data_IF_598976689899
#
_entry.id   IF_598976689899
#
_cell.length_a   1.000
_cell.length_b   1.000
_cell.length_c   1.000
_cell.angle_alpha   90.00
_cell.angle_beta   90.00
_cell.angle_gamma   90.00
#
_symmetry.space_group_name_H-M   'P 1'
#
loop_
_entity.id
_entity.type
_entity.pdbx_description
1 polymer ?
#
# COMPACT_ATOMS: atom_id res chain seq x y z
N UNK A 1 10.55 12.31 -10.81
CA UNK A 1 10.56 11.49 -12.13
C UNK A 1 10.26 10.43 -12.31
N UNK A 2 9.54 9.59 -13.41
CA UNK A 2 9.05 8.02 -13.48
C UNK A 2 10.14 6.59 -13.60
N UNK A 3 11.47 7.23 -13.09
CA UNK A 3 12.39 5.81 -12.92
C UNK A 3 12.22 5.01 -13.65
N UNK A 4 12.72 4.80 -15.22
CA UNK A 4 12.74 3.31 -16.04
C UNK A 4 13.33 2.47 -15.82
N UNK A 5 14.57 2.53 -14.95
CA UNK A 5 15.26 1.39 -14.88
C UNK A 5 14.16 0.87 -13.67
N UNK A 6 13.87 1.00 -12.96
CA UNK A 6 11.91 0.25 -11.90
C UNK A 6 12.11 -0.05 -12.86
N UNK A 7 11.01 -0.19 -13.87
CA UNK A 7 10.72 -0.35 -15.13
C UNK A 7 11.02 -2.13 -15.25
N UNK A 8 12.45 -1.51 -15.38
CA UNK A 8 13.10 -2.76 -16.12
C UNK A 8 13.60 -3.89 -15.42
N UNK A 9 13.38 -3.36 -14.17
CA UNK A 9 13.99 -4.56 -13.16
C UNK A 9 12.26 -5.46 -13.33
N UNK A 10 11.57 -4.59 -12.85
CA UNK A 10 9.75 -5.08 -13.11
C UNK A 10 9.48 -6.29 -14.50
N UNK A 11 10.07 -5.70 -15.60
CA UNK A 11 9.58 -6.43 -16.24
C UNK A 11 10.97 -7.57 -16.20
N UNK A 12 11.95 -7.85 -15.91
CA UNK A 12 13.21 -8.74 -15.99
C UNK A 12 13.04 -9.86 -14.89
N UNK A 13 12.51 -9.57 -13.40
CA UNK A 13 12.42 -10.34 -12.56
C UNK A 13 11.46 -9.86 -11.28
N UNK A 14 10.21 -9.43 -12.08
CA UNK A 14 8.87 -8.86 -11.76
C UNK A 14 9.09 -8.77 -10.23
N UNK A 15 10.23 -7.73 -9.74
CA UNK A 15 10.52 -7.11 -8.64
C UNK A 15 10.26 -5.25 -8.81
N UNK A 16 9.43 -4.41 -8.03
CA UNK A 16 9.11 -2.77 -8.56
C UNK A 16 9.62 -2.77 -6.97
N UNK A 17 10.69 -2.26 -6.89
CA UNK A 17 11.61 -1.30 -6.24
C UNK A 17 10.77 -0.26 -5.93
N UNK A 18 9.71 0.78 -6.04
CA UNK A 18 9.72 2.03 -6.35
C UNK A 18 8.87 1.91 -4.34
N UNK A 19 9.40 3.61 -4.35
CA UNK A 19 9.02 3.70 -3.02
C UNK A 19 7.52 4.43 -3.19
N UNK A 20 6.78 4.41 -2.85
CA UNK A 20 5.14 5.16 -2.67
C UNK A 20 5.11 5.80 -1.32
N UNK A 21 6.13 5.70 -0.55
CA UNK A 21 5.83 7.06 0.89
C UNK A 21 5.47 8.29 0.59
N UNK A 22 6.28 8.78 -0.67
CA UNK A 22 5.14 10.34 -1.40
C UNK A 22 3.51 9.99 -1.93
N UNK A 23 3.31 9.23 -2.23
CA UNK A 23 1.80 8.78 -2.60
C UNK A 23 1.02 9.32 -1.05
N UNK A 24 1.71 8.04 -0.24
CA UNK A 24 1.10 7.71 0.84
C UNK A 24 0.41 9.36 1.90
N UNK A 25 1.71 10.00 2.01
CA UNK A 25 2.06 11.55 2.32
C UNK A 25 1.02 12.10 1.96
N UNK A 26 0.81 12.32 0.21
CA UNK A 26 0.12 13.03 -0.14
C UNK A 26 -1.32 12.78 -0.11
N UNK A 27 -1.47 11.67 0.06
CA UNK A 27 -2.81 10.94 0.16
C UNK A 27 -3.40 11.30 1.84
N UNK A 28 -3.01 11.79 2.70
CA UNK A 28 -2.57 11.59 3.70
C UNK A 28 -3.52 13.35 4.02
N UNK A 29 -2.42 14.24 3.60
CA UNK A 29 -2.53 15.33 3.12
C UNK A 29 -3.93 16.13 2.63
N UNK A 30 -4.37 15.05 1.27
CA UNK A 30 -5.31 15.18 0.79
C UNK A 30 -6.52 15.08 1.07
N UNK A 31 -6.39 13.98 2.27
CA UNK A 31 -7.52 13.68 3.25
C UNK A 31 -8.10 14.68 4.31
N UNK A 32 -7.15 15.25 4.94
CA UNK A 32 -6.73 16.54 6.11
C UNK A 32 -7.33 17.69 5.58
N UNK A 33 -6.73 17.86 4.59
CA UNK A 33 -7.27 19.03 3.55
C UNK A 33 -8.88 18.94 3.02
N UNK A 34 -9.24 18.36 2.60
CA UNK A 34 -10.69 17.64 2.35
C UNK A 34 -11.54 17.55 3.64
N UNK A 35 -11.22 16.87 4.67
CA UNK A 35 -11.79 16.91 6.24
C UNK A 35 -11.89 18.52 6.89
N UNK A 36 -10.72 19.45 6.29
CA UNK A 36 -10.86 20.70 6.71
C UNK A 36 -11.50 21.89 6.54
N UNK A 37 -11.98 21.30 5.04
CA UNK A 37 -12.63 22.44 3.98
C UNK A 37 -14.07 22.34 3.76
N UNK A 38 -14.17 21.00 3.89
CA UNK A 38 -15.61 20.45 4.04
C UNK A 38 -16.67 20.16 5.25
N UNK A 39 -15.91 20.19 6.23
CA UNK A 39 -16.44 19.87 7.64
C UNK A 39 -16.17 18.48 7.77
N UNK A 40 -15.55 17.58 7.23
CA UNK A 40 -16.29 16.02 7.00
C UNK A 40 -15.68 15.28 7.82
N UNK A 41 -16.04 14.78 8.69
CA UNK A 41 -15.72 14.12 10.16
C UNK A 41 -15.08 13.01 9.60
N UNK A 42 -15.91 12.15 8.56
CA UNK A 42 -15.33 10.91 8.38
C UNK A 42 -13.62 10.82 7.48
N UNK A 43 -13.59 11.65 6.75
CA UNK A 43 -12.62 12.02 6.19
C UNK A 43 -11.35 12.21 7.05
N UNK A 44 -11.73 13.18 8.27
CA UNK A 44 -10.77 13.51 9.45
C UNK A 44 -10.30 12.27 9.75
N UNK A 45 -11.36 11.15 10.31
CA UNK A 45 -10.96 9.86 10.88
C UNK A 45 -10.09 9.02 9.98
N UNK A 46 -10.36 9.44 8.50
CA UNK A 46 -9.50 8.15 7.50
C UNK A 46 -8.10 9.36 7.46
N UNK A 47 -7.88 10.30 7.69
CA UNK A 47 -6.51 11.21 7.96
C UNK A 47 -5.85 10.80 8.94
N UNK A 48 -6.06 10.89 9.80
CA UNK A 48 -5.38 10.60 11.53
C UNK A 48 -5.17 9.58 11.27
N UNK A 49 -5.92 7.90 11.01
CA UNK A 49 -5.45 6.69 11.29
C UNK A 49 -4.36 6.18 9.91
N UNK A 50 -4.65 6.99 8.94
CA UNK A 50 -3.63 7.09 7.60
C UNK A 50 -1.95 7.87 8.01
N UNK A 51 -1.79 8.79 8.60
CA UNK A 51 -0.76 9.18 9.76
C UNK A 51 -0.16 8.21 10.38
N UNK A 52 -1.12 8.04 11.78
CA UNK A 52 -0.81 6.95 12.31
C UNK A 52 0.44 5.50 11.62
N UNK A 53 -0.57 5.36 10.88
CA UNK A 53 -0.29 3.90 9.73
C UNK A 53 1.10 4.13 8.80
N UNK A 54 1.25 5.54 8.49
CA UNK A 54 2.39 6.02 8.03
C UNK A 54 3.48 5.93 8.66
N UNK A 55 3.24 6.02 10.32
CA UNK A 55 4.26 6.19 11.42
C UNK A 55 5.16 4.80 11.43
N UNK A 56 3.91 3.79 11.60
CA UNK A 56 3.72 2.23 12.01
C UNK A 56 4.38 1.78 10.66
N UNK A 57 4.45 2.29 9.67
CA UNK A 57 5.00 1.42 8.07
C UNK A 57 6.37 1.91 8.56
N UNK A 58 6.71 3.02 8.83
CA UNK A 58 8.43 3.59 9.14
C UNK A 58 8.86 3.00 9.90
N UNK A 59 8.00 2.95 11.13
CA UNK A 59 9.19 2.61 12.45
C UNK A 59 9.35 0.90 11.73
N UNK A 60 8.52 0.00 10.97
CA UNK A 60 8.63 -1.25 10.92
C UNK A 60 9.41 -1.21 9.86
N UNK A 61 9.90 -0.29 9.46
CA UNK A 61 10.91 -0.01 8.13
C UNK A 61 10.61 -1.31 6.82
N UNK A 62 8.97 -1.20 6.16
CA UNK A 62 8.10 -1.80 5.40
C UNK A 62 8.44 -0.80 4.14
N UNK A 63 9.50 0.15 3.79
CA UNK A 63 10.80 0.50 2.14
C UNK A 63 10.68 -1.13 1.57
N UNK A 64 9.97 -0.86 0.13
CA UNK A 64 10.29 -1.81 -0.94
C UNK A 64 12.52 -2.07 -0.57
N UNK A 65 12.64 -3.28 -0.67
CA UNK A 65 14.08 -3.49 -0.71
C UNK A 65 14.42 -3.33 -2.20
N UNK A 66 15.53 -3.14 -2.58
CA UNK A 66 16.03 -3.72 -4.16
C UNK A 66 16.20 -4.50 -4.62
N UNK A 67 16.24 -5.55 -3.73
CA UNK A 67 16.56 -7.58 -4.26
C UNK A 67 15.42 -8.02 -4.91
N UNK A 68 15.62 -8.82 -5.74
CA UNK A 68 14.37 -9.85 -6.08
C UNK A 68 14.13 -11.19 -4.84
N UNK A 69 12.86 -10.96 -4.64
CA UNK A 69 12.47 -12.43 -3.76
C UNK A 69 12.79 -11.75 -2.22
N UNK A 70 12.72 -10.69 -2.02
CA UNK A 70 12.40 -9.49 -0.43
C UNK A 70 11.52 -8.47 -1.17
N UNK A 71 10.91 -8.12 -0.32
CA UNK A 71 9.83 -7.30 -0.04
C UNK A 71 9.69 -5.90 -1.00
N UNK A 72 8.64 -5.72 -1.79
CA UNK A 72 8.44 -5.16 -2.95
C UNK A 72 7.67 -3.84 -2.63
N UNK A 73 7.37 -3.02 -3.83
CA UNK A 73 5.93 -2.17 -3.83
C UNK A 73 5.00 -2.45 -3.78
N UNK A 74 4.67 -3.90 -3.98
CA UNK A 74 3.15 -4.79 -3.71
C UNK A 74 3.30 -4.99 -2.23
N UNK A 75 3.99 -5.63 -1.68
CA UNK A 75 4.62 -5.79 -0.14
C UNK A 75 4.03 -4.30 1.04
N UNK A 76 4.86 -3.86 0.32
CA UNK A 76 4.85 -2.25 0.73
C UNK A 76 3.02 -1.37 1.20
N UNK A 77 2.52 -1.41 -0.01
CA UNK A 77 0.80 -1.17 0.20
C UNK A 77 0.23 -2.20 0.91
N UNK A 78 0.69 -3.52 0.89
CA UNK A 78 -0.33 -4.14 1.58
C UNK A 78 0.26 -3.89 3.31
N UNK A 79 1.46 -4.18 3.51
CA UNK A 79 1.21 -3.52 4.95
C UNK A 79 0.89 -2.38 5.41
N UNK A 80 0.92 -0.94 4.56
CA UNK A 80 0.06 0.33 4.74
C UNK A 80 -1.00 -0.07 4.95
N UNK A 81 -1.73 -0.94 3.91
CA UNK A 81 -3.42 -0.90 4.26
C UNK A 81 -3.82 -1.90 5.23
N UNK A 82 -2.69 -2.74 5.44
CA UNK A 82 -2.99 -3.86 6.95
C UNK A 82 -2.93 -2.74 8.46
N UNK A 83 -1.96 -1.91 8.36
CA UNK A 83 -2.08 -0.77 9.51
C UNK A 83 -2.98 0.39 9.46
N UNK A 84 -3.50 0.68 8.18
CA UNK A 84 -4.31 1.26 8.47
C UNK A 84 -5.60 0.91 8.68
N UNK A 85 -5.82 -0.38 8.22
CA UNK A 85 -7.25 -1.34 8.72
C UNK A 85 -6.90 -1.25 10.00
N UNK A 86 -6.38 -1.65 10.39
CA UNK A 86 -5.67 -1.67 11.85
C UNK A 86 -6.10 -0.41 12.91
N UNK A 87 -5.37 0.67 12.48
CA UNK A 87 -6.00 1.71 13.37
C UNK A 87 -7.25 1.94 13.13
N UNK A 88 -8.04 2.28 11.78
CA UNK A 88 -9.43 2.03 11.56
C UNK A 88 -10.04 1.45 12.40
N UNK A 89 -9.72 0.03 12.67
CA UNK A 89 -10.96 -1.03 13.53
C UNK A 89 -10.48 -0.63 14.96
N UNK A 90 -9.51 -0.14 15.42
CA UNK A 90 -9.44 0.53 16.86
C UNK A 90 -9.72 1.72 17.53
N UNK A 91 -9.55 2.84 16.50
CA UNK A 91 -9.97 4.44 16.96
C UNK A 91 -11.68 4.49 17.60
N UNK A 92 -11.73 5.35 18.15
CA UNK A 92 -12.79 5.74 18.76
C UNK A 92 -13.60 6.41 18.67
N UNK A 93 -13.47 7.60 17.51
CA UNK A 93 -13.86 8.58 16.98
C UNK A 93 -14.76 8.42 15.74
N UNK A 94 -15.20 7.52 14.88
CA UNK A 94 -16.43 6.85 14.22
C UNK A 94 -16.37 5.92 14.64
N UNK A 95 -17.90 4.93 14.98
CA UNK A 95 -18.02 3.75 15.40
C UNK A 95 -18.30 2.87 13.75
N UNK A 96 -19.03 3.33 13.16
CA UNK A 96 -19.12 3.18 11.98
C UNK A 96 -18.06 2.74 11.16
N UNK A 97 -16.82 3.18 10.72
CA UNK A 97 -15.98 2.91 10.31
C UNK A 97 -15.02 2.37 11.49
N UNK A 98 -15.11 2.25 12.41
CA UNK A 98 -14.64 0.95 12.60
C UNK A 98 -14.78 -0.24 13.08
N UNK A 99 -16.24 -0.41 13.24
CA UNK A 99 -17.19 -1.58 12.73
C UNK A 99 -17.15 -2.37 11.61
N UNK A 100 -16.94 -1.08 10.34
CA UNK A 100 -16.82 -1.73 9.09
C UNK A 100 -15.23 -2.40 9.04
N UNK A 101 -14.20 -1.68 9.52
CA UNK A 101 -13.06 -1.76 9.07
C UNK A 101 -12.61 -3.42 10.15
N UNK A 102 -13.33 -3.54 11.62
CA UNK A 102 -12.90 -4.87 12.23
C UNK A 102 -12.46 -6.00 11.39
N UNK A 103 -13.72 -6.56 10.64
CA UNK A 103 -13.38 -7.94 10.20
C UNK A 103 -12.16 -7.92 9.37
N UNK A 104 -12.06 -6.89 8.48
CA UNK A 104 -10.82 -6.68 6.91
C UNK A 104 -9.15 -6.53 8.14
N UNK A 105 -9.58 -5.52 8.91
CA UNK A 105 -8.22 -5.95 10.16
C UNK A 105 -7.76 -6.97 10.13
N UNK A 106 -8.71 -7.64 10.93
CA UNK A 106 -8.70 -9.47 11.22
C UNK A 106 -8.24 -9.61 10.05
N UNK A 107 -8.73 -10.27 8.80
CA UNK A 107 -8.62 -10.97 7.77
C UNK A 107 -7.07 -10.51 7.32
N UNK A 108 -7.00 -9.03 6.94
CA UNK A 108 -5.59 -8.74 6.65
C UNK A 108 -4.18 -9.58 7.68
N UNK A 109 -4.43 -9.12 8.82
CA UNK A 109 -3.46 -9.56 9.98
C UNK A 109 -3.17 -10.89 10.65
N UNK A 110 -4.42 -11.97 10.17
CA UNK A 110 -4.57 -12.88 10.37
C UNK A 110 -3.96 -14.08 8.91
N UNK A 111 -4.06 -13.25 7.73
CA UNK A 111 -3.54 -13.62 6.78
C UNK A 111 -2.14 -12.89 5.95
N UNK A 112 -1.27 -12.25 7.29
CA UNK A 112 -0.17 -11.26 6.79
C UNK A 112 1.07 -12.05 6.04
N UNK A 113 1.62 -13.57 6.68
CA UNK A 113 2.64 -13.89 6.06
C UNK A 113 2.24 -14.83 5.15
N UNK A 114 1.21 -15.15 5.39
CA UNK A 114 0.44 -15.67 3.42
C UNK A 114 0.57 -14.70 2.21
N UNK A 115 0.00 -13.35 2.70
CA UNK A 115 0.06 -13.05 1.68
C UNK A 115 1.37 -12.12 1.67
N UNK A 116 2.12 -11.98 2.03
CA UNK A 116 3.64 -11.75 1.78
C UNK A 116 4.83 -12.39 1.24
N UNK A 117 4.19 -13.85 1.64
CA UNK A 117 4.90 -15.18 0.81
C UNK A 117 4.28 -14.96 -0.70
N UNK A 118 2.73 -15.12 -0.55
CA UNK A 118 2.75 -15.02 -2.14
C UNK A 118 2.81 -13.81 -3.00
N UNK A 119 3.13 -13.11 -2.46
CA UNK A 119 3.59 -11.54 -3.43
C UNK A 119 5.14 -11.85 -3.62
N UNK A 120 6.02 -12.40 -2.86
CA UNK A 120 7.53 -12.27 -2.95
C UNK A 120 7.70 -13.82 -4.09
N UNK A 121 7.22 -14.90 -4.05
CA UNK A 121 7.15 -16.07 -4.63
C UNK A 121 6.67 -15.65 -6.62
N UNK A 122 6.00 -15.09 -6.21
CA UNK A 122 5.32 -14.01 -7.36
C UNK A 122 6.72 -13.62 -8.28
N UNK A 123 8.09 -13.50 -7.24
CA UNK A 123 8.91 -12.33 -8.02
C UNK A 123 10.03 -13.38 -8.65
N UNK A 124 11.01 -12.95 -9.32
CA UNK A 124 12.05 -14.07 -9.97
C UNK A 124 11.64 -14.60 -11.53
N UNK A 125 11.01 -13.74 -11.90
CA UNK A 125 10.33 -14.21 -13.40
C UNK A 125 10.16 -13.17 -14.03
N UNK A 126 10.62 -13.03 -15.37
CA UNK A 126 10.12 -12.37 -16.58
C UNK A 126 8.44 -12.22 -16.73
N UNK A 127 8.07 -10.80 -16.79
CA UNK A 127 7.02 -10.75 -17.02
C UNK A 127 6.43 -9.87 -18.22
N UNK A 128 5.78 -9.91 -19.14
CA UNK A 128 4.88 -9.72 -20.38
C UNK A 128 3.57 -8.60 -19.77
N UNK A 129 4.01 -6.89 -19.94
CA UNK A 129 3.11 -5.57 -19.88
C UNK A 129 2.45 -5.57 -20.84
N UNK A 130 2.89 -5.72 -22.09
CA UNK A 130 2.26 -6.12 -23.49
C UNK A 130 2.57 -4.54 -24.00
N UNK A 131 3.38 -3.66 -23.45
CA UNK A 131 3.66 -2.53 -24.03
C UNK A 131 4.87 -1.58 -23.03
N UNK A 132 5.03 -0.59 -22.98
CA UNK A 132 6.11 0.24 -22.22
C UNK A 132 5.56 1.42 -22.06
N UNK A 133 5.04 2.39 -23.20
CA UNK A 133 4.76 3.31 -22.72
C UNK A 133 2.61 3.50 -22.55
N UNK A 134 2.62 2.21 -23.32
CA UNK A 134 1.01 2.08 -22.73
C UNK A 134 1.30 0.88 -22.92
N UNK A 135 0.70 0.21 -21.37
CA UNK A 135 0.43 -0.94 -21.29
C UNK A 135 -0.61 -1.93 -21.82
N UNK A 136 -0.65 -3.06 -21.71
CA UNK A 136 -1.49 -3.51 -21.84
C UNK A 136 -2.93 -3.79 -20.49
N UNK A 137 -4.44 -3.08 -20.19
CA UNK A 137 -4.76 -3.09 -18.96
C UNK A 137 -4.93 -4.52 -18.66
N UNK A 138 -5.02 -5.18 -19.23
CA UNK A 138 -5.44 -7.41 -18.46
C UNK A 138 -4.24 -7.83 -17.74
N UNK A 139 -3.16 -7.36 -18.80
CA UNK A 139 -2.05 -7.97 -18.46
C UNK A 139 -1.38 -7.36 -17.05
N UNK A 140 -1.26 -5.93 -17.05
CA UNK A 140 -1.14 -5.20 -15.68
C UNK A 140 -1.39 -5.34 -14.47
N UNK A 141 -3.14 -5.53 -15.12
CA UNK A 141 -3.85 -6.25 -13.60
C UNK A 141 -3.62 -7.53 -12.73
N UNK A 142 -3.06 -8.16 -13.42
CA UNK A 142 -2.78 -9.77 -12.90
C UNK A 142 -1.46 -9.69 -12.66
#
# INVERSE_FOLDING_TARGET
GSAPKQVEQLVEENHLRWDSLGEFLALQASLEFYANKCGNHKAKVLAECLDEAIGEWLENNKAPSRKVKEDDNRTSHFYLAMYFANHLARQASDMELQSFFKDIALELSSNEEKIRAEFNDAQGVKVDLGGYYKFDDEKANK
#
